data_IF_970527983962
#
_entry.id   IF_970527983962
#
_cell.length_a   1.000
_cell.length_b   1.000
_cell.length_c   1.000
_cell.angle_alpha   90.00
_cell.angle_beta   90.00
_cell.angle_gamma   90.00
#
_symmetry.space_group_name_H-M   'P 1'
#
loop_
_entity.id
_entity.type
_entity.pdbx_description
1 polymer ?
#
# COMPACT_ATOMS: atom_id res chain seq x y z
N UNK A 1 28.45 -16.04 31.55
CA UNK A 1 27.79 -15.05 31.54
C UNK A 1 27.77 -14.74 29.72
N UNK A 2 27.28 -15.57 29.21
CA UNK A 2 26.38 -15.81 27.47
C UNK A 2 26.75 -14.83 27.24
N UNK A 3 27.75 -14.92 25.63
CA UNK A 3 27.51 -14.59 24.61
C UNK A 3 26.62 -13.28 23.80
N UNK A 4 27.63 -12.17 23.14
CA UNK A 4 27.09 -11.80 22.03
C UNK A 4 25.58 -11.74 21.70
N UNK A 5 25.36 -10.02 21.78
CA UNK A 5 24.41 -9.43 20.82
C UNK A 5 25.01 -8.36 19.92
N UNK A 6 25.53 -8.46 18.34
CA UNK A 6 26.07 -8.28 17.71
C UNK A 6 24.44 -7.69 16.68
N UNK A 7 23.61 -7.04 16.79
CA UNK A 7 22.70 -7.07 15.87
C UNK A 7 22.70 -5.29 15.55
N UNK A 8 23.96 -5.59 14.26
CA UNK A 8 23.68 -4.85 13.08
C UNK A 8 22.47 -4.79 12.36
N UNK A 9 21.49 -3.74 12.39
CA UNK A 9 20.30 -4.05 11.53
C UNK A 9 19.57 -2.35 11.82
N UNK A 10 20.26 -1.82 10.41
CA UNK A 10 19.60 -0.22 10.80
C UNK A 10 18.14 -0.31 10.95
N UNK A 11 17.23 -0.10 11.83
CA UNK A 11 15.93 0.23 11.77
C UNK A 11 15.87 1.41 11.58
N UNK A 12 15.67 1.33 10.00
CA UNK A 12 14.79 2.27 9.10
C UNK A 12 13.30 3.24 10.34
N UNK A 13 12.58 3.38 11.04
CA UNK A 13 11.59 3.54 11.86
C UNK A 13 11.34 5.17 11.47
N UNK A 14 11.14 5.94 9.90
CA UNK A 14 10.72 6.85 10.21
C UNK A 14 9.20 6.96 9.73
N UNK A 15 8.71 6.21 10.56
CA UNK A 15 7.25 6.28 10.28
C UNK A 15 6.90 7.27 10.89
N UNK A 16 6.37 8.90 10.61
CA UNK A 16 5.82 9.63 11.06
C UNK A 16 4.55 9.39 12.12
N UNK A 17 4.51 10.24 13.19
CA UNK A 17 3.03 9.44 14.14
C UNK A 17 2.04 10.13 13.28
N UNK A 18 2.05 11.05 12.36
CA UNK A 18 0.78 11.17 11.57
C UNK A 18 0.30 10.32 10.42
N UNK A 19 1.01 8.98 10.40
CA UNK A 19 0.25 8.50 9.72
C UNK A 19 -0.95 7.47 10.36
N UNK A 20 -1.11 7.67 12.07
CA UNK A 20 -1.70 6.60 12.83
C UNK A 20 -3.28 6.93 13.30
N UNK A 21 -3.43 8.02 12.31
CA UNK A 21 -4.89 8.28 12.20
C UNK A 21 -6.22 8.29 11.05
N UNK A 22 -5.47 7.52 10.13
CA UNK A 22 -6.13 7.27 8.74
C UNK A 22 -6.30 5.84 8.74
N UNK A 23 -5.92 4.91 9.48
CA UNK A 23 -6.20 3.68 9.81
C UNK A 23 -7.49 3.42 9.69
N UNK A 24 -8.43 4.20 10.00
CA UNK A 24 -10.19 3.83 10.39
C UNK A 24 -10.70 2.64 9.37
N UNK A 25 -10.39 3.46 8.25
CA UNK A 25 -11.10 2.85 6.76
C UNK A 25 -10.14 2.56 5.42
N UNK A 26 -9.06 2.46 6.01
CA UNK A 26 -7.96 1.93 5.06
C UNK A 26 -7.85 2.61 3.51
N UNK A 27 -8.06 3.85 3.19
CA UNK A 27 -8.35 5.25 2.41
C UNK A 27 -7.36 5.96 2.55
N UNK A 28 -6.50 6.17 1.59
CA UNK A 28 -5.48 7.28 1.41
C UNK A 28 -5.02 8.04 0.35
N UNK A 29 -4.52 9.11 0.32
CA UNK A 29 -4.40 10.26 -1.52
C UNK A 29 -3.04 9.06 -1.93
N UNK A 30 -2.91 9.30 -3.12
CA UNK A 30 -2.58 8.09 -3.93
C UNK A 30 -1.02 8.10 -3.65
N UNK A 31 -0.27 9.86 -3.12
CA UNK A 31 0.76 10.34 -2.71
C UNK A 31 1.63 9.45 -1.58
N UNK A 32 0.63 9.17 -0.74
CA UNK A 32 0.55 8.28 0.78
C UNK A 32 0.97 6.62 0.58
N UNK A 33 0.49 6.37 -0.61
CA UNK A 33 0.59 4.73 -1.29
C UNK A 33 2.34 4.67 -1.57
N UNK A 34 2.52 3.77 -0.44
CA UNK A 34 4.45 3.24 -0.99
C UNK A 34 3.74 2.08 -1.58
N UNK A 35 5.03 1.19 -2.00
CA UNK A 35 4.79 -0.45 -2.84
C UNK A 35 4.71 -1.51 -1.71
N UNK A 36 5.20 -0.78 -0.02
CA UNK A 36 5.26 -1.89 0.64
C UNK A 36 3.73 -1.93 1.70
N UNK A 37 3.05 -0.37 1.42
CA UNK A 37 1.75 -0.45 1.89
C UNK A 37 0.79 -1.27 1.29
N UNK A 38 0.90 -1.62 -0.43
CA UNK A 38 0.03 -1.59 -1.42
C UNK A 38 0.04 -3.20 -0.64
N UNK A 39 1.40 -4.25 -0.74
CA UNK A 39 1.57 -5.34 -0.83
C UNK A 39 1.20 -5.75 0.23
N UNK A 40 0.97 -5.20 1.76
CA UNK A 40 0.91 -5.54 2.96
C UNK A 40 -0.62 -5.62 2.87
N UNK A 41 -1.23 -4.66 2.64
CA UNK A 41 -2.79 -4.41 2.26
C UNK A 41 -3.30 -6.11 1.25
N UNK A 42 -2.57 -5.67 0.25
CA UNK A 42 -3.07 -7.26 -0.62
C UNK A 42 -2.59 -8.80 0.39
N UNK A 43 -1.37 -8.44 0.76
CA UNK A 43 -1.26 -9.76 1.59
C UNK A 43 -2.26 -9.92 2.69
N UNK A 44 -3.21 -8.85 3.29
CA UNK A 44 -4.05 -9.04 4.28
C UNK A 44 -5.58 -9.58 3.74
N UNK A 45 -5.47 -9.34 2.31
CA UNK A 45 -6.59 -9.70 1.44
C UNK A 45 -6.05 -11.16 0.97
N UNK A 46 -5.22 -11.29 0.23
CA UNK A 46 -4.77 -12.70 -0.87
C UNK A 46 -3.54 -12.28 -0.22
N UNK A 47 -2.84 -13.37 0.33
CA UNK A 47 -1.34 -13.52 0.69
C UNK A 47 -0.45 -13.64 -0.91
N UNK A 48 -1.51 -14.47 -1.70
CA UNK A 48 -0.51 -15.16 -2.77
C UNK A 48 -0.28 -13.83 -3.89
N UNK A 49 -1.12 -13.30 -4.10
CA UNK A 49 -1.38 -12.12 -4.99
C UNK A 49 -0.44 -11.28 -4.44
N UNK A 50 0.24 -10.85 -3.11
CA UNK A 50 1.32 -9.72 -2.72
C UNK A 50 2.52 -10.52 -2.98
N UNK A 51 2.64 -12.02 -3.72
CA UNK A 51 3.84 -12.34 -4.04
C UNK A 51 4.10 -12.52 -5.74
N UNK A 52 2.92 -12.59 -5.73
CA UNK A 52 2.57 -12.12 -7.51
C UNK A 52 2.91 -10.85 -7.68
N UNK A 53 2.53 -9.99 -7.05
CA UNK A 53 2.73 -8.53 -7.27
C UNK A 53 4.47 -7.80 -6.80
N UNK A 54 5.15 -8.66 -6.06
CA UNK A 54 6.36 -8.38 -5.27
C UNK A 54 7.60 -7.45 -6.48
N UNK A 55 7.09 -8.27 -7.40
CA UNK A 55 7.87 -7.76 -8.65
C UNK A 55 7.47 -6.39 -9.50
N UNK A 56 6.36 -6.17 -9.16
CA UNK A 56 5.52 -4.87 -10.07
C UNK A 56 6.08 -3.82 -9.89
N UNK A 57 6.54 -2.43 -10.53
CA UNK A 57 6.51 -1.04 -10.13
C UNK A 57 5.58 -0.35 -9.13
N UNK A 58 5.74 0.27 -8.71
CA UNK A 58 4.79 1.00 -7.66
C UNK A 58 4.12 1.84 -8.66
N UNK A 59 4.48 2.23 -9.64
CA UNK A 59 3.65 3.10 -10.61
C UNK A 59 2.22 2.56 -10.69
N UNK A 60 3.08 0.67 -11.73
CA UNK A 60 1.67 0.20 -11.48
C UNK A 60 0.85 -0.39 -10.96
N UNK A 61 1.60 -0.73 -9.65
CA UNK A 61 0.37 -1.41 -8.46
C UNK A 61 -0.50 0.30 -8.15
N UNK A 62 -0.13 1.57 -8.26
CA UNK A 62 -1.03 2.49 -7.99
C UNK A 62 -1.76 2.48 -9.13
N UNK A 63 -1.86 2.29 -10.04
CA UNK A 63 -2.91 1.86 -11.47
C UNK A 63 -3.85 1.62 -11.15
N UNK A 64 -3.30 -0.01 -11.44
CA UNK A 64 -3.80 -1.43 -11.35
C UNK A 64 -4.83 -1.90 -9.86
N UNK A 65 -4.15 -1.75 -9.12
CA UNK A 65 -4.27 -2.48 -7.82
C UNK A 65 -5.35 -1.37 -6.84
N UNK A 66 -4.89 0.16 -6.75
CA UNK A 66 -5.63 1.20 -5.91
C UNK A 66 -7.31 1.47 -6.80
N UNK A 67 -8.41 1.27 -6.31
CA UNK A 67 -9.44 1.85 -6.05
C UNK A 67 -9.91 3.38 -5.70
N UNK A 68 -10.31 4.47 -6.35
CA UNK A 68 -10.22 5.68 -6.22
C UNK A 68 -12.03 5.21 -5.53
N UNK A 69 -12.14 5.39 -3.94
CA UNK A 69 -13.42 5.42 -3.53
C UNK A 69 -14.11 7.13 -3.00
N UNK A 70 -13.49 8.15 -2.89
CA UNK A 70 -13.98 9.05 -2.53
C UNK A 70 -13.05 10.43 -2.80
N UNK A 71 -13.45 11.54 -2.80
CA UNK A 71 -12.88 13.24 -3.43
C UNK A 71 -13.22 13.79 -1.64
N UNK A 72 -12.25 14.19 -1.21
CA UNK A 72 -11.97 15.06 0.05
C UNK A 72 -11.59 16.57 -0.52
N UNK A 73 -12.07 17.42 -0.42
CA UNK A 73 -11.84 18.65 -0.30
C UNK A 73 -10.46 18.94 1.20
N UNK A 74 -9.38 19.50 0.63
CA UNK A 74 -8.07 19.24 1.56
C UNK A 74 -7.93 20.67 1.96
N UNK A 75 -8.49 21.95 1.51
CA UNK A 75 -8.13 23.05 2.08
C UNK A 75 -9.47 24.24 1.33
N UNK A 76 -9.26 25.35 1.67
CA UNK A 76 -10.36 26.51 2.17
C UNK A 76 -9.75 27.16 0.49
N UNK A 77 -9.22 26.63 -0.44
CA UNK A 77 -8.76 26.78 -2.09
C UNK A 77 -9.46 26.00 -2.59
N UNK A 78 -10.32 25.15 -2.36
CA UNK A 78 -11.05 24.24 -3.14
C UNK A 78 -10.18 22.94 -3.77
N UNK A 79 -9.13 23.05 -3.25
CA UNK A 79 -8.22 21.94 -3.48
C UNK A 79 -8.72 20.56 -3.38
N UNK A 80 -8.88 19.49 -4.31
CA UNK A 80 -10.03 18.19 -4.38
C UNK A 80 -8.63 17.23 -4.63
N UNK A 81 -8.51 16.22 -3.33
CA UNK A 81 -7.95 14.88 -3.31
C UNK A 81 -8.72 13.70 -3.33
N UNK A 82 -8.21 13.23 -4.39
CA UNK A 82 -8.78 11.81 -4.26
C UNK A 82 -8.14 10.83 -3.24
N UNK A 83 -8.85 9.62 -2.85
CA UNK A 83 -8.43 8.91 -2.28
C UNK A 83 -8.77 7.31 -2.47
N UNK A 84 -8.10 6.49 -2.10
CA UNK A 84 -7.91 4.77 -3.15
C UNK A 84 -7.57 4.33 -1.78
N UNK A 85 -8.57 2.81 -2.13
CA UNK A 85 -8.00 1.83 -1.57
C UNK A 85 -7.61 0.78 -2.15
N UNK A 86 -7.11 -0.51 -1.76
CA UNK A 86 -6.74 -1.69 -2.35
C UNK A 86 -7.90 -2.22 -2.80
N UNK A 87 -8.21 -2.64 -4.23
CA UNK A 87 -9.36 -2.82 -5.23
C UNK A 87 -9.97 -4.68 -4.05
N UNK A 88 -10.19 -4.92 -3.09
CA UNK A 88 -10.28 -6.22 -2.35
C UNK A 88 -10.87 -7.26 -3.86
N UNK A 89 -11.73 -7.05 -4.70
CA UNK A 89 -12.30 -7.73 -5.90
C UNK A 89 -11.24 -8.54 -6.79
N UNK A 90 -10.40 -7.06 -7.54
CA UNK A 90 -9.70 -7.46 -7.93
C UNK A 90 -8.69 -8.09 -7.86
N UNK A 91 -8.07 -7.96 -5.96
CA UNK A 91 -6.97 -8.46 -5.54
C UNK A 91 -7.26 -10.16 -5.51
N UNK A 92 -8.40 -10.41 -5.30
CA UNK A 92 -9.48 -12.11 -5.11
C UNK A 92 -9.23 -12.45 -6.53
N UNK A 93 -9.42 -11.97 -7.60
CA UNK A 93 -9.47 -12.51 -9.25
C UNK A 93 -7.64 -12.17 -9.66
N UNK A 94 -7.13 -11.79 -8.97
CA UNK A 94 -5.78 -12.33 -9.61
C UNK A 94 -5.06 -13.52 -10.05
N UNK A 95 -4.84 -13.35 -10.87
CA UNK A 95 -3.71 -14.40 -11.77
C UNK A 95 -2.07 -14.12 -12.17
N UNK A 96 -1.64 -15.51 -12.53
CA UNK A 96 -0.21 -15.27 -12.38
C UNK A 96 -0.26 -14.55 -14.20
N UNK A 97 -1.09 -15.11 -15.27
CA UNK A 97 -1.52 -14.69 -16.79
C UNK A 97 -1.53 -12.78 -16.75
N UNK A 98 -2.93 -12.72 -16.04
CA UNK A 98 -2.81 -11.38 -15.75
C UNK A 98 -2.15 -10.03 -15.29
N UNK A 99 -1.25 -10.66 -14.16
CA UNK A 99 0.18 -9.75 -13.98
C UNK A 99 0.95 -10.02 -15.12
N UNK A 100 1.36 -11.10 -15.66
CA UNK A 100 2.29 -10.74 -16.60
C UNK A 100 2.52 -9.82 -18.10
N UNK A 101 0.68 -9.16 -17.80
CA UNK A 101 0.47 -8.54 -18.89
C UNK A 101 0.64 -6.81 -18.85
N UNK A 102 1.05 -7.15 -17.33
CA UNK A 102 1.49 -5.48 -16.49
C UNK A 102 2.63 -5.17 -17.12
#
# INVERSE_FOLDING_TARGET
MDIEKIGNGYDGWSMSNNARDAYANGEMPISKWSKTEILNRVREINPKAADLLKNVSVFVLKEKVLKQTSWHHTSMKYNKTAFYIVDEDLVNSLTEKQIAEW
#
